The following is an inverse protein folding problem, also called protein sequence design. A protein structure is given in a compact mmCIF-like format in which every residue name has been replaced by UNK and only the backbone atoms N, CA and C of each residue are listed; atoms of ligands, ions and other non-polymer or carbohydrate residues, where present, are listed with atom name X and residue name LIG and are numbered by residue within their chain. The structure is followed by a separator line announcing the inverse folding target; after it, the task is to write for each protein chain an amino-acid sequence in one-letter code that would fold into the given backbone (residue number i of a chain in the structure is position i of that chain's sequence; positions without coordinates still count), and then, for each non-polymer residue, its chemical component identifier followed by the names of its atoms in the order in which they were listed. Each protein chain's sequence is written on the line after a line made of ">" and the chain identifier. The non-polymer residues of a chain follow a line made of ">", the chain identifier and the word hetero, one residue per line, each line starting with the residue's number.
data_IF_472727180999
#
_entry.id   IF_472727180999
#
_cell.length_a   1.000
_cell.length_b   1.000
_cell.length_c   1.000
_cell.angle_alpha   90.00
_cell.angle_beta   90.00
_cell.angle_gamma   90.00
#
_symmetry.space_group_name_H-M   'P 1'
#
loop_
_entity.id
_entity.type
_entity.pdbx_description
1 polymer ?
#
# COMPACT_ATOMS: atom_id res chain seq x y z
N UNK A 1 92.41 -15.20 -18.86
CA UNK A 1 90.80 -16.64 -18.59
C UNK A 1 90.14 -16.18 -17.42
N UNK A 2 89.10 -15.26 -18.25
CA UNK A 2 87.83 -14.19 -17.09
C UNK A 2 87.67 -15.69 -16.84
N UNK A 3 87.20 -16.30 -15.75
CA UNK A 3 85.84 -17.03 -15.14
C UNK A 3 84.26 -17.11 -15.48
N UNK A 4 83.77 -17.48 -16.23
CA UNK A 4 82.18 -17.44 -15.97
C UNK A 4 81.77 -17.02 -14.77
N UNK A 5 80.89 -15.77 -14.43
CA UNK A 5 80.28 -16.05 -13.23
C UNK A 5 79.15 -16.75 -13.12
N UNK A 6 79.07 -17.62 -12.27
CA UNK A 6 77.98 -18.80 -12.44
C UNK A 6 76.94 -18.01 -11.45
N UNK A 7 76.01 -17.55 -12.13
CA UNK A 7 74.43 -17.14 -11.78
C UNK A 7 73.97 -16.07 -11.99
N UNK A 8 74.59 -15.01 -12.59
CA UNK A 8 73.89 -14.13 -13.64
C UNK A 8 72.50 -14.16 -14.78
N UNK A 9 72.65 -15.59 -15.59
CA UNK A 9 71.41 -15.44 -15.87
C UNK A 9 70.46 -16.22 -15.26
N UNK A 10 70.58 -17.02 -14.39
CA UNK A 10 69.07 -17.23 -12.93
C UNK A 10 68.92 -15.93 -12.45
N UNK A 11 69.57 -14.97 -12.44
CA UNK A 11 68.74 -13.20 -11.76
C UNK A 11 68.01 -12.68 -12.76
N UNK A 12 68.44 -12.63 -13.91
CA UNK A 12 67.80 -12.05 -14.85
C UNK A 12 66.29 -12.69 -15.02
N UNK A 13 66.34 -13.83 -14.91
CA UNK A 13 65.56 -15.19 -15.65
C UNK A 13 64.30 -14.52 -14.20
N UNK A 14 64.68 -14.83 -13.47
CA UNK A 14 64.07 -14.32 -11.97
C UNK A 14 63.25 -13.07 -12.15
N UNK A 15 63.79 -12.06 -12.31
CA UNK A 15 63.48 -10.56 -12.57
C UNK A 15 62.45 -10.35 -13.63
N UNK A 16 62.85 -11.32 -14.30
CA UNK A 16 61.98 -11.13 -15.80
C UNK A 16 60.35 -11.61 -15.32
N UNK A 17 60.75 -12.75 -14.86
CA UNK A 17 59.48 -13.87 -14.05
C UNK A 17 58.80 -12.98 -13.04
N UNK A 18 59.38 -12.01 -12.37
CA UNK A 18 58.96 -10.74 -11.06
C UNK A 18 58.25 -9.66 -12.08
N UNK A 19 58.68 -9.37 -12.90
CA UNK A 19 58.04 -8.58 -13.88
C UNK A 19 56.53 -8.51 -14.65
N UNK A 20 56.71 -10.11 -14.75
CA UNK A 20 55.02 -10.31 -15.96
C UNK A 20 54.25 -10.81 -14.71
N UNK A 21 54.49 -10.73 -13.30
CA UNK A 21 53.54 -10.84 -12.64
C UNK A 21 53.12 -9.99 -11.46
N UNK A 22 51.79 -8.86 -11.79
CA UNK A 22 51.26 -8.48 -10.89
C UNK A 22 50.23 -7.76 -11.48
N UNK A 23 48.89 -8.07 -11.25
CA UNK A 23 47.73 -7.74 -11.45
C UNK A 23 47.13 -7.70 -9.89
N UNK A 24 47.26 -6.41 -9.09
CA UNK A 24 46.40 -6.02 -7.90
C UNK A 24 45.68 -4.87 -8.01
N UNK A 25 44.03 -6.00 -8.01
CA UNK A 25 43.19 -5.00 -8.23
C UNK A 25 42.92 -4.30 -6.96
N UNK A 26 42.83 -2.88 -6.88
CA UNK A 26 42.96 -2.07 -5.77
C UNK A 26 41.27 -1.11 -6.23
N UNK A 27 40.75 -0.69 -5.63
CA UNK A 27 39.07 0.44 -5.99
C UNK A 27 39.49 1.38 -5.64
N UNK A 28 40.45 2.36 -6.96
CA UNK A 28 40.04 3.58 -7.24
C UNK A 28 39.67 4.18 -8.24
N UNK A 29 39.23 5.36 -8.58
CA UNK A 29 38.90 6.17 -9.89
C UNK A 29 38.71 5.71 -10.87
N UNK A 30 38.06 5.56 -11.69
CA UNK A 30 38.10 4.30 -12.84
C UNK A 30 39.08 5.60 -14.00
N UNK A 31 39.08 6.58 -14.01
CA UNK A 31 39.67 7.28 -14.90
C UNK A 31 41.18 7.74 -14.94
N UNK A 32 41.42 7.33 -13.57
CA UNK A 32 43.13 8.03 -12.93
C UNK A 32 43.62 6.19 -12.84
N UNK A 33 43.04 5.30 -12.48
CA UNK A 33 43.55 3.81 -12.57
C UNK A 33 43.47 3.50 -14.12
N UNK A 34 42.90 3.79 -15.08
CA UNK A 34 43.57 3.96 -16.56
C UNK A 34 44.85 4.31 -16.73
N UNK A 35 44.81 5.54 -16.82
CA UNK A 35 46.50 6.33 -16.75
C UNK A 35 47.18 6.05 -15.72
N UNK A 36 46.85 5.15 -14.49
CA UNK A 36 48.26 4.55 -13.85
C UNK A 36 48.22 3.25 -14.59
N UNK A 37 47.22 2.71 -14.74
CA UNK A 37 47.55 0.94 -15.60
C UNK A 37 48.48 1.18 -16.79
N UNK A 38 48.43 2.21 -17.53
CA UNK A 38 48.71 2.96 -18.45
C UNK A 38 50.32 2.94 -18.51
N UNK A 39 50.95 3.69 -17.50
CA UNK A 39 51.86 4.43 -17.29
C UNK A 39 52.43 2.87 -16.52
N UNK A 40 52.34 2.16 -15.50
CA UNK A 40 52.62 0.86 -15.25
C UNK A 40 53.46 0.17 -16.30
N UNK A 41 52.22 -0.26 -17.08
CA UNK A 41 52.12 -1.07 -18.04
C UNK A 41 53.67 -0.53 -19.25
N UNK A 42 53.11 0.38 -19.02
CA UNK A 42 54.60 1.10 -20.34
C UNK A 42 55.64 1.11 -19.18
N UNK A 43 56.01 1.55 -18.19
CA UNK A 43 57.65 1.13 -17.32
C UNK A 43 57.98 -0.14 -17.28
N UNK A 44 57.14 -1.01 -17.01
CA UNK A 44 57.00 -2.87 -17.07
C UNK A 44 57.76 -3.23 -18.59
N UNK A 45 56.85 -2.96 -19.17
CA UNK A 45 57.64 -2.72 -21.18
C UNK A 45 58.86 -2.45 -20.85
N UNK A 46 59.10 -1.40 -20.34
CA UNK A 46 60.63 -0.82 -20.89
C UNK A 46 61.39 -1.83 -19.98
N UNK A 47 61.72 -1.76 -18.79
CA UNK A 47 62.03 -2.77 -17.84
C UNK A 47 62.58 -4.18 -18.33
N UNK A 48 60.89 -4.61 -19.10
CA UNK A 48 61.33 -6.01 -19.53
C UNK A 48 62.34 -5.89 -20.84
N UNK A 49 62.07 -4.96 -21.48
CA UNK A 49 62.80 -4.68 -23.15
C UNK A 49 64.45 -4.47 -22.82
N UNK A 50 64.58 -3.42 -21.33
CA UNK A 50 66.31 -3.59 -21.09
C UNK A 50 66.70 -4.93 -20.07
N UNK A 51 65.98 -5.76 -19.52
CA UNK A 51 66.56 -6.73 -19.54
C UNK A 51 66.97 -8.01 -20.59
N UNK A 52 65.76 -8.03 -21.41
CA UNK A 52 66.02 -9.08 -22.92
C UNK A 52 67.22 -8.51 -23.26
N UNK A 53 67.93 -7.39 -23.54
CA UNK A 53 68.85 -6.61 -24.16
C UNK A 53 69.91 -7.12 -23.53
N UNK A 54 70.50 -6.97 -22.25
CA UNK A 54 70.92 -7.28 -21.36
C UNK A 54 71.40 -8.66 -21.19
N UNK A 55 70.36 -9.81 -21.09
CA UNK A 55 70.69 -11.57 -21.52
C UNK A 55 70.78 -11.37 -22.89
N UNK A 56 70.70 -10.67 -24.00
CA UNK A 56 71.43 -11.06 -25.59
C UNK A 56 72.68 -10.46 -25.34
N UNK A 57 73.62 -9.19 -24.76
CA UNK A 57 74.54 -8.75 -24.65
C UNK A 57 75.18 -9.35 -23.96
N UNK A 58 75.07 -10.50 -22.69
CA UNK A 58 75.77 -11.55 -21.83
C UNK A 58 75.53 -13.02 -22.67
N UNK A 59 74.89 -13.24 -23.32
CA UNK A 59 74.72 -14.26 -24.04
C UNK A 59 75.58 -14.93 -25.33
N UNK A 60 75.92 -13.26 -25.89
CA UNK A 60 77.09 -13.02 -26.76
C UNK A 60 78.58 -13.05 -26.03
N UNK A 61 78.99 -12.53 -24.79
CA UNK A 61 79.54 -12.92 -24.38
C UNK A 61 80.44 -14.13 -23.79
N UNK A 62 79.39 -14.84 -23.55
CA UNK A 62 79.21 -16.04 -23.22
C UNK A 62 79.61 -17.11 -23.98
N UNK A 63 79.38 -16.82 -25.17
CA UNK A 63 79.30 -17.84 -26.46
C UNK A 63 79.07 -17.26 -27.42
N UNK A 64 80.51 -16.65 -28.03
CA UNK A 64 81.12 -15.83 -28.64
C UNK A 64 81.40 -16.65 -30.43
N UNK A 65 80.59 -17.92 -30.89
CA UNK A 65 80.53 -18.61 -31.64
C UNK A 65 78.90 -19.41 -31.89
N UNK A 66 78.16 -18.49 -31.38
CA UNK A 66 76.60 -18.92 -31.72
C UNK A 66 76.40 -18.95 -33.23
N UNK A 67 75.48 -19.60 -34.19
CA UNK A 67 75.34 -19.54 -35.68
C UNK A 67 73.88 -18.48 -35.47
N UNK A 68 74.31 -17.91 -36.61
CA UNK A 68 73.16 -16.81 -37.19
C UNK A 68 72.22 -17.37 -37.01
N UNK A 69 71.36 -16.27 -36.55
CA UNK A 69 69.70 -16.35 -36.72
C UNK A 69 69.03 -17.18 -37.72
N UNK A 70 68.16 -18.16 -37.25
CA UNK A 70 67.64 -19.48 -37.85
C UNK A 70 66.81 -19.13 -39.01
N UNK A 71 67.46 -20.11 -40.27
CA UNK A 71 66.79 -18.98 -41.58
C UNK A 71 65.09 -18.84 -41.58
N UNK A 72 64.62 -18.24 -41.85
CA UNK A 72 63.10 -18.02 -41.67
C UNK A 72 62.57 -17.46 -40.71
N UNK A 73 63.36 -16.54 -39.40
CA UNK A 73 62.91 -15.91 -38.95
C UNK A 73 62.39 -14.55 -38.70
N UNK A 74 62.81 -14.00 -40.11
CA UNK A 74 62.62 -12.78 -40.91
C UNK A 74 61.13 -12.85 -41.41
N UNK A 75 61.14 -14.19 -41.96
CA UNK A 75 59.26 -14.29 -42.48
C UNK A 75 58.45 -14.63 -41.91
N UNK A 76 58.60 -15.48 -40.31
CA UNK A 76 57.77 -15.89 -39.40
C UNK A 76 57.34 -14.82 -38.77
N UNK A 77 58.35 -13.51 -38.66
CA UNK A 77 58.10 -11.95 -37.86
C UNK A 77 57.36 -11.42 -38.65
N UNK A 78 57.51 -11.25 -40.15
CA UNK A 78 56.78 -10.82 -40.96
C UNK A 78 55.45 -11.35 -41.01
N UNK A 79 54.91 -12.83 -41.51
CA UNK A 79 53.62 -13.19 -40.59
C UNK A 79 53.08 -12.97 -39.23
N UNK A 80 53.94 -12.86 -38.55
CA UNK A 80 53.51 -12.60 -37.39
C UNK A 80 52.50 -11.09 -36.93
N UNK A 81 53.36 -10.39 -37.70
CA UNK A 81 53.08 -8.79 -37.60
C UNK A 81 52.07 -8.42 -38.87
N UNK A 82 51.72 -9.36 -39.32
CA UNK A 82 50.79 -9.49 -40.51
C UNK A 82 49.36 -9.85 -40.13
N UNK A 83 49.26 -10.78 -38.70
CA UNK A 83 48.26 -11.74 -38.40
C UNK A 83 47.48 -10.37 -37.04
N UNK A 84 48.72 -9.92 -36.40
CA UNK A 84 48.35 -8.84 -35.50
C UNK A 84 47.65 -7.75 -35.81
N UNK A 85 48.49 -7.37 -37.60
CA UNK A 85 47.76 -6.29 -37.69
C UNK A 85 45.80 -6.88 -38.11
N UNK A 86 45.94 -7.74 -38.60
CA UNK A 86 44.25 -7.92 -38.76
C UNK A 86 43.66 -7.99 -37.87
N UNK A 87 44.09 -8.82 -36.61
CA UNK A 87 43.52 -9.02 -35.15
C UNK A 87 43.29 -7.16 -35.26
N UNK A 88 44.25 -6.32 -34.79
CA UNK A 88 43.92 -5.04 -34.35
C UNK A 88 43.04 -4.29 -35.07
N UNK A 89 43.03 -4.91 -36.67
CA UNK A 89 41.53 -3.63 -37.60
C UNK A 89 40.73 -4.43 -37.28
N UNK A 90 40.17 -6.01 -37.13
CA UNK A 90 39.28 -6.63 -36.85
C UNK A 90 38.68 -6.37 -35.34
N UNK A 91 39.34 -5.98 -34.77
CA UNK A 91 39.39 -5.31 -33.15
C UNK A 91 38.76 -3.87 -33.27
N UNK A 92 39.29 -3.10 -33.53
CA UNK A 92 39.10 -2.00 -33.64
C UNK A 92 37.44 -1.69 -34.82
N UNK A 93 37.58 -2.37 -35.78
CA UNK A 93 36.06 -2.37 -35.85
C UNK A 93 34.81 -2.72 -35.44
N UNK A 94 34.97 -3.65 -34.81
CA UNK A 94 34.06 -4.47 -33.94
C UNK A 94 33.89 -3.42 -32.57
N UNK A 95 35.16 -2.64 -32.28
CA UNK A 95 34.49 -1.61 -30.90
C UNK A 95 34.12 -0.92 -31.77
N UNK A 96 33.80 -0.06 -33.05
CA UNK A 96 33.50 1.17 -33.75
C UNK A 96 32.24 0.39 -33.75
N UNK A 97 32.31 -0.99 -34.00
CA UNK A 97 30.60 -0.99 -34.21
C UNK A 97 29.39 -1.09 -33.10
N UNK A 98 30.28 -2.04 -32.24
CA UNK A 98 29.22 -1.31 -30.48
C UNK A 98 29.28 0.04 -30.08
N UNK A 99 30.35 0.52 -30.15
CA UNK A 99 30.04 1.99 -29.65
C UNK A 99 29.22 2.79 -29.97
N UNK A 100 28.92 2.55 -32.09
CA UNK A 100 27.92 2.95 -32.72
C UNK A 100 26.61 2.22 -31.92
N UNK A 101 26.11 1.07 -31.90
CA UNK A 101 25.17 0.58 -31.80
C UNK A 101 24.85 0.93 -30.00
N UNK A 102 25.69 0.56 -29.17
CA UNK A 102 25.27 0.86 -27.79
C UNK A 102 24.48 2.00 -27.71
N UNK A 103 24.97 3.23 -28.02
CA UNK A 103 24.16 4.55 -27.54
C UNK A 103 22.56 4.73 -28.28
N UNK A 104 21.80 4.34 -29.22
CA UNK A 104 20.87 3.97 -30.11
C UNK A 104 19.89 3.17 -29.35
N UNK A 105 20.62 1.80 -29.02
CA UNK A 105 19.45 1.04 -27.68
C UNK A 105 19.25 1.21 -26.16
N UNK A 106 20.76 2.20 -25.79
CA UNK A 106 20.10 2.84 -24.76
C UNK A 106 19.22 3.38 -24.88
N UNK A 107 19.07 4.76 -25.25
CA UNK A 107 18.13 5.44 -26.01
C UNK A 107 16.51 5.05 -25.94
N UNK A 108 16.66 3.97 -26.56
CA UNK A 108 15.60 3.05 -26.83
C UNK A 108 15.15 2.54 -25.34
N UNK A 109 15.99 1.50 -24.83
CA UNK A 109 15.68 1.56 -22.99
C UNK A 109 15.05 2.74 -22.64
N UNK A 110 15.69 3.95 -22.36
CA UNK A 110 15.45 5.15 -21.45
C UNK A 110 13.98 5.33 -21.97
N UNK A 111 13.41 4.92 -23.08
CA UNK A 111 12.10 5.54 -24.16
C UNK A 111 11.30 4.83 -23.42
N UNK A 112 11.59 3.15 -23.24
CA UNK A 112 10.65 2.35 -23.15
C UNK A 112 10.36 2.18 -21.61
N UNK A 113 11.85 2.49 -20.59
CA UNK A 113 11.32 2.62 -19.08
C UNK A 113 10.47 4.41 -18.91
N UNK A 114 10.22 4.79 -19.57
CA UNK A 114 9.72 6.62 -19.64
C UNK A 114 8.18 6.19 -19.81
N UNK A 115 8.12 5.50 -20.73
CA UNK A 115 6.36 4.65 -21.16
C UNK A 115 5.85 4.00 -19.59
N UNK A 116 7.14 3.14 -19.45
CA UNK A 116 6.39 2.39 -18.07
C UNK A 116 6.12 3.25 -16.98
N UNK A 117 6.89 4.09 -17.17
CA UNK A 117 6.49 5.02 -15.52
C UNK A 117 5.22 5.59 -15.62
N UNK A 118 4.65 6.17 -16.85
CA UNK A 118 3.50 7.16 -17.23
C UNK A 118 2.22 5.80 -17.13
N UNK A 119 2.85 4.40 -17.88
CA UNK A 119 1.81 3.22 -17.38
C UNK A 119 1.43 3.11 -16.28
N UNK A 120 2.30 2.96 -15.67
CA UNK A 120 2.51 3.20 -13.91
C UNK A 120 1.69 4.15 -12.95
N UNK A 121 1.93 4.97 -13.67
CA UNK A 121 0.89 6.32 -12.88
C UNK A 121 -1.03 5.37 -13.16
N UNK A 122 -0.71 5.96 -14.58
CA UNK A 122 -2.32 5.83 -15.00
C UNK A 122 -2.24 5.03 -14.53
N UNK A 123 -2.20 3.55 -14.07
CA UNK A 123 -2.93 2.39 -13.40
C UNK A 123 -3.36 2.66 -12.38
N UNK A 124 -1.90 3.37 -11.11
CA UNK A 124 -1.99 4.25 -9.98
C UNK A 124 -3.02 4.74 -9.83
N UNK A 125 -3.78 5.45 -10.63
CA UNK A 125 -4.80 6.86 -10.66
C UNK A 125 -6.22 5.96 -11.06
N UNK A 126 -6.40 4.90 -11.59
CA UNK A 126 -7.38 4.38 -11.98
C UNK A 126 -7.77 3.14 -10.89
N UNK A 127 -6.48 2.73 -10.05
CA UNK A 127 -6.57 1.97 -8.67
C UNK A 127 -7.62 2.55 -8.03
N UNK A 128 -7.10 4.10 -7.86
CA UNK A 128 -7.28 5.07 -6.24
C UNK A 128 -9.00 4.99 -6.98
N UNK A 129 -8.91 5.50 -8.11
CA UNK A 129 -10.64 5.79 -8.48
C UNK A 129 -11.27 4.45 -7.70
N UNK A 130 -10.82 3.49 -8.28
CA UNK A 130 -11.83 2.35 -8.35
C UNK A 130 -12.40 2.37 -6.85
N UNK A 131 -11.06 2.52 -5.47
CA UNK A 131 -11.43 2.36 -4.34
C UNK A 131 -11.91 3.66 -3.96
N UNK A 132 -12.18 5.19 -4.39
CA UNK A 132 -12.94 6.24 -4.00
C UNK A 132 -14.36 5.88 -4.20
N UNK A 133 -14.67 5.00 -5.53
CA UNK A 133 -16.00 4.62 -6.08
C UNK A 133 -16.60 3.49 -5.17
N UNK A 134 -15.74 2.69 -4.77
CA UNK A 134 -16.05 1.81 -3.63
C UNK A 134 -16.07 2.43 -2.28
N UNK A 135 -15.87 2.90 -1.88
CA UNK A 135 -16.38 3.77 -0.89
C UNK A 135 -17.68 4.50 -0.78
N UNK A 136 -17.53 5.47 -1.60
CA UNK A 136 -19.19 5.86 -2.00
C UNK A 136 -20.05 5.12 -1.96
N UNK A 137 -19.77 3.63 -2.78
CA UNK A 137 -20.88 2.86 -3.03
C UNK A 137 -21.44 1.94 -1.75
N UNK A 138 -20.28 1.93 -0.58
CA UNK A 138 -20.51 1.40 0.64
C UNK A 138 -21.29 2.33 1.44
N UNK A 139 -21.04 4.12 1.26
CA UNK A 139 -21.30 5.12 2.38
C UNK A 139 -22.73 5.38 1.98
N UNK A 140 -23.14 4.90 0.36
CA UNK A 140 -24.47 5.47 -0.45
C UNK A 140 -25.56 4.18 0.03
N UNK A 141 -25.01 2.47 -0.32
CA UNK A 141 -25.58 1.67 1.14
C UNK A 141 -26.15 1.95 2.30
N UNK A 142 -25.18 1.88 2.79
CA UNK A 142 -25.07 2.55 4.61
C UNK A 142 -26.13 3.52 4.76
N UNK A 143 -25.98 4.62 4.00
CA UNK A 143 -27.23 5.84 4.25
C UNK A 143 -28.33 4.89 4.31
N UNK A 144 -28.76 4.53 3.00
CA UNK A 144 -29.99 3.97 2.83
C UNK A 144 -30.31 3.06 3.57
N UNK A 145 -29.44 2.01 4.04
CA UNK A 145 -29.89 0.85 5.19
C UNK A 145 -30.10 1.68 6.46
N UNK A 146 -29.27 2.74 7.25
CA UNK A 146 -30.03 3.37 7.87
C UNK A 146 -31.40 4.00 8.00
N UNK A 147 -31.51 4.73 6.92
CA UNK A 147 -32.99 5.03 6.42
C UNK A 147 -33.67 4.41 6.80
N UNK A 148 -33.67 2.93 6.10
CA UNK A 148 -35.08 2.02 5.90
C UNK A 148 -34.85 1.58 7.58
N UNK A 149 -33.75 1.36 8.16
CA UNK A 149 -34.40 1.21 9.92
C UNK A 149 -35.02 1.94 10.47
N UNK A 150 -34.71 3.19 10.66
CA UNK A 150 -35.58 4.43 10.83
C UNK A 150 -36.73 4.59 10.38
N UNK A 151 -36.92 4.13 9.24
CA UNK A 151 -38.88 3.70 8.37
C UNK A 151 -39.42 2.97 9.37
N UNK A 152 -38.29 1.67 9.60
CA UNK A 152 -39.33 0.45 10.38
C UNK A 152 -39.25 0.73 11.15
N UNK A 153 -38.37 1.41 12.63
CA UNK A 153 -38.95 1.54 13.76
C UNK A 153 -39.76 2.67 13.98
N UNK A 154 -40.03 3.63 13.64
CA UNK A 154 -41.05 4.45 13.36
C UNK A 154 -42.80 4.23 13.33
N UNK A 155 -42.31 2.90 11.87
CA UNK A 155 -43.70 2.44 12.04
C UNK A 155 -43.66 1.13 12.83
N UNK A 156 -43.10 0.33 13.48
CA UNK A 156 -42.97 -0.20 14.91
C UNK A 156 -43.28 0.75 15.71
N UNK A 157 -43.15 1.87 16.02
CA UNK A 157 -43.78 2.71 17.61
C UNK A 157 -45.30 3.24 17.05
N UNK A 158 -45.54 3.41 15.71
CA UNK A 158 -46.58 4.14 15.29
C UNK A 158 -47.85 2.80 15.75
N UNK A 159 -47.37 1.39 15.54
CA UNK A 159 -47.86 0.32 15.61
C UNK A 159 -48.03 -0.29 17.24
N UNK A 160 -46.73 -0.14 17.91
CA UNK A 160 -46.92 -0.01 19.07
C UNK A 160 -48.59 0.90 20.18
N UNK A 161 -48.18 2.57 19.32
CA UNK A 161 -48.94 3.47 19.92
C UNK A 161 -50.38 3.14 19.83
N UNK A 162 -50.91 2.55 18.26
CA UNK A 162 -52.08 2.21 18.34
C UNK A 162 -52.54 1.18 19.38
N UNK A 163 -51.60 -0.13 19.54
CA UNK A 163 -51.99 -1.19 20.58
C UNK A 163 -52.24 -0.49 21.61
N UNK A 164 -51.45 0.40 22.13
CA UNK A 164 -51.93 0.70 23.56
C UNK A 164 -52.91 1.65 23.35
N UNK A 165 -53.32 2.37 22.58
CA UNK A 165 -55.23 3.04 22.18
C UNK A 165 -55.85 2.03 22.38
N UNK A 166 -55.68 0.88 21.92
CA UNK A 166 -57.02 0.00 21.63
C UNK A 166 -57.25 -0.93 22.81
N UNK A 167 -55.59 -1.01 23.74
CA UNK A 167 -55.66 -1.55 25.12
C UNK A 167 -56.54 -0.24 26.41
N UNK A 168 -56.45 0.61 25.89
CA UNK A 168 -56.84 1.91 27.02
C UNK A 168 -57.91 1.71 26.45
N UNK A 169 -58.75 2.00 25.06
CA UNK A 169 -60.04 1.88 25.28
C UNK A 169 -61.13 0.68 25.64
N UNK A 170 -59.90 -0.40 25.06
CA UNK A 170 -60.91 -1.13 26.15
C UNK A 170 -60.92 -1.84 27.39
N UNK A 171 -60.08 -1.22 27.98
CA UNK A 171 -60.19 -0.86 29.64
C UNK A 171 -61.21 0.07 30.54
N UNK A 172 -61.05 1.22 29.48
CA UNK A 172 -62.31 2.15 29.78
C UNK A 172 -63.75 1.57 29.19
N UNK A 173 -63.90 0.94 28.23
CA UNK A 173 -65.10 -0.09 28.22
C UNK A 173 -65.61 -0.60 29.14
N UNK A 174 -64.39 -1.63 29.68
CA UNK A 174 -64.75 -2.68 30.38
C UNK A 174 -65.41 -1.81 32.47
N UNK A 175 -63.94 -0.83 32.12
CA UNK A 175 -64.13 0.44 33.24
C UNK A 175 -66.00 0.72 33.35
N UNK A 176 -66.61 1.12 32.30
CA UNK A 176 -68.03 1.63 31.87
C UNK A 176 -68.72 0.80 32.20
N UNK A 177 -68.72 -0.48 31.80
CA UNK A 177 -69.90 -1.74 31.78
C UNK A 177 -69.96 -1.61 33.01
N UNK A 178 -68.78 -2.10 33.89
CA UNK A 178 -68.34 -2.18 35.67
C UNK A 178 -69.22 -1.70 35.99
N UNK A 179 -69.38 -0.04 35.96
CA UNK A 179 -69.90 0.84 36.22
C UNK A 179 -71.41 1.08 36.31
N UNK A 180 -71.97 0.66 35.35
CA UNK A 180 -72.75 0.41 35.25
C UNK A 180 -73.97 -0.61 35.67
N UNK A 181 -72.63 -1.53 35.51
CA UNK A 181 -73.35 -2.97 36.46
C UNK A 181 -73.68 -2.22 38.50
N UNK A 182 -73.05 -1.51 38.77
CA UNK A 182 -72.74 -0.74 39.74
C UNK A 182 -73.90 0.01 39.86
N UNK A 183 -73.92 0.47 38.65
CA UNK A 183 -75.36 1.75 38.97
C UNK A 183 -76.58 1.11 39.27
N UNK A 184 -76.57 0.34 38.38
CA UNK A 184 -78.13 -0.76 38.07
C UNK A 184 -78.80 -1.94 39.82
N UNK A 185 -77.61 -2.26 40.33
CA UNK A 185 -77.21 -2.61 41.60
C UNK A 185 -77.48 -1.72 42.75
N UNK A 186 -77.14 -0.46 42.44
CA UNK A 186 -77.11 0.28 44.02
C UNK A 186 -78.48 1.46 43.85
N UNK A 187 -79.20 1.01 42.41
CA UNK A 187 -80.40 2.05 42.41
C UNK A 187 -79.45 3.19 41.71
N UNK A 188 -78.61 3.78 41.83
CA UNK A 188 -78.01 5.06 41.62
C UNK A 188 -77.34 5.07 40.09
N UNK A 189 -77.70 6.55 39.08
CA UNK A 189 -77.80 6.85 38.26
C UNK A 189 -76.37 7.74 38.06
N UNK A 190 -75.66 7.16 37.41
CA UNK A 190 -74.29 8.68 37.02
C UNK A 190 -74.73 9.20 35.50
N UNK A 191 -75.00 10.22 35.60
CA UNK A 191 -74.98 11.16 34.33
C UNK A 191 -73.83 12.15 33.58
N UNK A 192 -73.20 11.31 32.88
CA UNK A 192 -72.11 11.74 32.37
C UNK A 192 -72.51 13.19 31.43
N UNK A 193 -72.48 14.53 31.53
CA UNK A 193 -72.83 15.55 30.77
C UNK A 193 -71.31 15.76 29.81
N UNK A 194 -72.20 16.00 28.56
CA UNK A 194 -71.28 16.23 26.76
C UNK A 194 -70.31 17.13 27.43
N UNK A 195 -69.41 16.83 26.59
CA UNK A 195 -68.31 17.60 26.65
C UNK A 195 -68.45 18.94 26.09
N UNK A 196 -68.05 19.87 27.09
CA UNK A 196 -67.96 21.30 26.68
C UNK A 196 -67.82 22.29 27.69
N UNK A 197 -67.44 21.52 28.70
CA UNK A 197 -67.56 22.56 30.18
C UNK A 197 -66.46 21.87 31.05
N UNK A 198 -65.16 22.96 31.49
CA UNK A 198 -64.65 22.74 31.98
C UNK A 198 -64.50 21.59 33.61
N UNK A 199 -65.38 21.68 34.04
CA UNK A 199 -66.07 21.13 35.33
C UNK A 199 -66.84 20.23 35.13
N UNK A 200 -65.87 19.12 35.46
CA UNK A 200 -66.57 17.67 35.85
C UNK A 200 -67.75 17.62 36.92
N UNK A 201 -68.77 18.23 36.72
CA UNK A 201 -69.72 17.48 38.20
C UNK A 201 -70.31 15.99 38.30
N UNK A 202 -70.33 15.69 38.78
CA UNK A 202 -70.70 13.96 38.64
C UNK A 202 -71.85 14.03 39.59
N UNK A 203 -72.99 13.87 38.93
CA UNK A 203 -74.52 14.01 39.57
C UNK A 203 -75.03 12.45 39.65
N UNK A 204 -75.13 12.16 41.29
CA UNK A 204 -75.64 10.67 41.39
C UNK A 204 -76.92 10.65 41.95
N UNK A 205 -77.66 10.33 41.11
CA UNK A 205 -79.27 10.38 41.04
C UNK A 205 -79.37 8.88 42.02
N UNK A 206 -79.70 8.73 43.11
CA UNK A 206 -80.52 7.55 43.65
C UNK A 206 -81.93 7.42 43.05
N UNK A 207 -82.02 6.22 42.33
CA UNK A 207 -83.15 5.81 42.06
C UNK A 207 -83.89 4.95 43.32
N UNK A 208 -85.31 4.94 43.84
CA UNK A 208 -86.20 4.41 44.64
C UNK A 208 -85.69 2.83 44.64
N UNK A 209 -86.22 2.82 45.89
CA UNK A 209 -86.15 1.41 46.58
C UNK A 209 -87.22 0.51 46.16
N UNK A 210 -87.97 -0.49 46.00
CA UNK A 210 -89.18 -1.25 46.01
C UNK A 210 -89.49 -1.37 47.38
N UNK A 211 -90.50 -0.07 47.96
CA UNK A 211 -91.23 0.00 48.96
C UNK A 211 -91.36 0.80 49.42
N UNK A 212 -93.21 0.97 50.25
CA UNK A 212 -93.23 2.45 50.27
C UNK A 212 -93.01 3.32 51.77
N UNK A 213 -91.97 4.07 51.90
CA UNK A 213 -91.96 5.04 53.11
C UNK A 213 -91.43 6.43 52.66
N UNK A 214 -92.18 7.52 52.97
CA UNK A 214 -91.90 8.34 52.42
C UNK A 214 -90.89 9.12 52.86
N UNK A 215 -89.60 9.53 52.92
CA UNK A 215 -89.01 10.11 53.36
C UNK A 215 -87.73 10.65 51.97
N UNK A 216 -87.57 11.66 51.25
CA UNK A 216 -86.58 11.71 50.63
C UNK A 216 -86.17 12.38 51.07
N UNK A 217 -84.45 11.84 51.58
CA UNK A 217 -83.35 12.57 51.26
C UNK A 217 -82.83 13.21 50.58
N UNK A 218 -81.76 14.77 50.04
CA UNK A 218 -81.51 15.41 49.54
C UNK A 218 -80.49 14.95 48.82
N UNK A 219 -80.17 14.93 47.90
CA UNK A 219 -78.93 14.67 46.63
C UNK A 219 -77.68 14.87 47.57
N UNK A 220 -76.65 14.18 47.96
CA UNK A 220 -75.20 14.35 47.90
C UNK A 220 -74.71 14.61 47.55
N UNK A 221 -74.34 16.27 46.90
CA UNK A 221 -73.24 16.67 46.14
C UNK A 221 -71.91 16.70 46.94
N UNK A 222 -71.36 15.47 46.28
CA UNK A 222 -69.99 15.25 46.28
C UNK A 222 -69.11 16.27 44.92
N UNK A 223 -68.52 17.26 45.57
CA UNK A 223 -67.28 18.06 44.67
C UNK A 223 -66.12 17.75 44.83
N UNK A 224 -65.76 16.80 43.64
CA UNK A 224 -64.23 16.60 44.06
C UNK A 224 -62.88 17.67 43.29
N UNK A 225 -62.79 18.89 43.72
CA UNK A 225 -61.83 19.41 43.52
C UNK A 225 -60.22 18.85 43.30
N UNK A 226 -59.47 18.71 41.96
CA UNK A 226 -58.25 18.22 41.82
C UNK A 226 -57.00 18.55 42.61
N UNK A 227 -57.50 19.46 43.72
CA UNK A 227 -56.64 19.54 44.70
C UNK A 227 -57.29 19.48 46.12
N UNK A 228 -56.14 18.54 46.65
CA UNK A 228 -56.93 17.53 47.79
C UNK A 228 -57.25 18.23 48.89
N UNK A 229 -58.90 17.77 49.22
CA UNK A 229 -58.72 17.94 50.95
C UNK A 229 -60.44 18.12 50.79
N UNK A 230 -60.90 16.41 51.37
CA UNK A 230 -62.27 16.20 51.73
C UNK A 230 -62.41 16.31 53.50
N UNK A 231 -63.84 17.73 53.08
CA UNK A 231 -64.45 18.06 54.27
C UNK A 231 -65.85 17.42 53.94
N UNK A 232 -66.32 16.99 54.72
CA UNK A 232 -67.32 16.16 55.25
C UNK A 232 -69.04 17.29 55.41
#
# INVERSE_FOLDING_TARGET
>A
RVSPLPGVPRVLTALEAALALEEEDGDVLAPVLVEHQVDTRRKQKLLLSQLRVLQLLLGVIENPGLPPAPAGLREAAAQARGRWQELKSGYGGTLGALGGAVPPTLTQLEKGQQLLQRLRGVLGARTQQQEELQVKLREATERRDELLRRVRERRQEQLGRQGALRSRRGAATRAGASCHLYQALSGVRVLLRPPGTPELELELELGPPPGPSPDSLPPLRLSHSPRGGVQV
#
